data_IF_936260252316
#
_entry.id   IF_936260252316
#
_cell.length_a   1.000
_cell.length_b   1.000
_cell.length_c   1.000
_cell.angle_alpha   90.00
_cell.angle_beta   90.00
_cell.angle_gamma   90.00
#
_symmetry.space_group_name_H-M   'P 1'
#
loop_
_entity.id
_entity.type
_entity.pdbx_description
1 polymer ?
#
# COMPACT_ATOMS: atom_id res chain seq x y z
N UNK A 1 14.17 -13.95 42.08
CA UNK A 1 15.33 -13.86 40.53
C UNK A 1 14.59 -15.13 40.25
N UNK A 2 14.67 -15.32 39.01
CA UNK A 2 13.82 -16.75 38.17
C UNK A 2 15.26 -17.52 37.20
N UNK A 3 14.79 -18.81 37.32
CA UNK A 3 16.22 -19.22 37.18
C UNK A 3 15.54 -20.06 35.99
N UNK A 4 15.67 -19.72 34.34
CA UNK A 4 14.98 -20.47 33.41
C UNK A 4 16.08 -21.38 32.91
N UNK A 5 15.15 -22.37 32.60
CA UNK A 5 16.52 -23.79 32.09
C UNK A 5 15.96 -23.07 30.36
N UNK A 6 17.06 -23.13 29.48
CA UNK A 6 16.98 -23.12 28.11
C UNK A 6 17.95 -24.19 27.33
N UNK A 7 17.10 -24.38 26.10
CA UNK A 7 17.74 -25.65 25.07
C UNK A 7 18.06 -25.17 23.98
N UNK A 8 19.27 -24.95 23.25
CA UNK A 8 19.57 -24.69 22.10
C UNK A 8 18.69 -25.82 20.90
N UNK A 9 18.03 -25.87 20.16
CA UNK A 9 17.17 -26.94 19.20
C UNK A 9 18.49 -27.09 18.18
N UNK A 10 18.92 -28.17 18.01
CA UNK A 10 19.84 -28.74 16.96
C UNK A 10 21.21 -29.29 17.98
N UNK A 11 21.27 -28.51 19.21
CA UNK A 11 22.48 -28.45 20.30
C UNK A 11 22.02 -29.98 21.69
N UNK A 12 21.43 -30.11 21.66
CA UNK A 12 20.51 -30.50 22.74
C UNK A 12 21.12 -30.51 24.06
N UNK A 13 21.97 -29.44 24.81
CA UNK A 13 22.36 -29.37 25.79
C UNK A 13 21.71 -28.18 26.41
N UNK A 14 21.16 -28.65 27.71
CA UNK A 14 20.58 -27.61 28.58
C UNK A 14 21.43 -26.49 29.19
N UNK A 15 20.87 -25.55 29.41
CA UNK A 15 21.75 -24.52 30.28
C UNK A 15 20.95 -23.60 31.14
N UNK A 16 21.28 -22.90 32.46
CA UNK A 16 20.39 -22.49 33.31
C UNK A 16 20.83 -20.97 32.80
N UNK A 17 19.53 -19.73 32.75
CA UNK A 17 19.90 -18.53 32.45
C UNK A 17 19.11 -18.08 33.84
N UNK A 18 19.81 -16.98 34.55
CA UNK A 18 19.22 -16.30 35.43
C UNK A 18 18.84 -14.84 35.15
N UNK A 19 17.28 -14.48 35.51
CA UNK A 19 16.48 -13.03 35.39
C UNK A 19 15.68 -12.62 36.25
N UNK A 20 15.64 -11.58 36.30
CA UNK A 20 14.35 -10.76 37.22
C UNK A 20 13.09 -11.05 36.60
N UNK A 21 11.91 -11.33 36.96
CA UNK A 21 10.85 -11.91 37.08
C UNK A 21 10.11 -10.41 35.91
N UNK A 22 10.68 -9.77 36.26
CA UNK A 22 10.07 -8.40 35.85
C UNK A 22 10.68 -7.75 34.33
N UNK A 23 11.26 -9.04 34.02
CA UNK A 23 12.11 -8.42 33.01
C UNK A 23 11.29 -8.95 31.64
N UNK A 24 11.58 -8.68 30.39
CA UNK A 24 10.92 -8.74 29.28
C UNK A 24 11.91 -10.09 28.82
N UNK A 25 11.12 -10.70 28.03
CA UNK A 25 11.61 -11.89 26.65
C UNK A 25 12.76 -11.32 26.12
N UNK A 26 13.00 -10.24 25.61
CA UNK A 26 14.10 -9.22 24.97
C UNK A 26 15.18 -9.39 25.47
N UNK A 27 14.82 -9.33 27.17
CA UNK A 27 16.45 -9.18 28.29
C UNK A 27 16.86 -10.65 28.35
N UNK A 28 16.15 -11.75 27.88
CA UNK A 28 16.06 -13.32 28.02
C UNK A 28 16.84 -13.33 27.08
N UNK A 29 16.18 -12.85 26.11
CA UNK A 29 17.20 -13.34 24.85
C UNK A 29 18.83 -12.30 24.76
N UNK A 30 19.16 -11.41 25.52
CA UNK A 30 20.33 -11.07 25.57
C UNK A 30 21.26 -11.97 26.69
N UNK A 31 20.26 -12.17 27.71
CA UNK A 31 21.01 -12.72 28.58
C UNK A 31 21.42 -14.71 28.35
N UNK A 32 20.42 -15.07 27.34
CA UNK A 32 21.33 -16.33 27.08
C UNK A 32 21.84 -16.30 25.92
N UNK A 33 22.92 -15.03 24.77
CA UNK A 33 23.34 -14.91 24.05
C UNK A 33 24.88 -14.32 24.70
N UNK A 34 24.93 -14.25 26.07
CA UNK A 34 25.55 -13.72 26.97
C UNK A 34 26.18 -15.33 27.55
N UNK A 35 25.61 -15.91 28.09
CA UNK A 35 25.51 -17.61 28.68
C UNK A 35 25.97 -18.06 27.34
N UNK A 36 25.48 -18.44 26.43
CA UNK A 36 25.97 -19.17 25.31
C UNK A 36 26.44 -18.50 23.83
N UNK A 37 27.29 -17.51 24.21
CA UNK A 37 28.10 -17.22 22.92
C UNK A 37 29.39 -18.34 22.43
N UNK A 38 29.32 -19.41 22.46
CA UNK A 38 29.89 -20.35 21.72
C UNK A 38 29.04 -20.52 20.49
N UNK A 39 27.71 -20.98 21.24
CA UNK A 39 27.16 -21.87 20.56
C UNK A 39 26.04 -21.14 19.28
N UNK A 40 25.94 -19.99 20.21
CA UNK A 40 24.65 -18.59 19.38
C UNK A 40 25.49 -17.19 19.19
N UNK A 41 25.94 -17.21 17.72
CA UNK A 41 26.88 -16.26 16.74
C UNK A 41 26.17 -15.40 16.72
N UNK A 42 24.57 -15.47 16.66
CA UNK A 42 23.66 -14.42 16.11
C UNK A 42 23.75 -13.31 16.94
N UNK A 43 22.73 -11.68 16.41
CA UNK A 43 22.51 -10.96 17.47
C UNK A 43 21.21 -11.43 18.18
N UNK A 44 20.94 -10.93 19.56
CA UNK A 44 19.79 -11.85 20.48
C UNK A 44 18.40 -11.10 20.08
N UNK A 45 18.37 -10.42 19.23
CA UNK A 45 17.27 -9.76 18.69
C UNK A 45 16.61 -11.00 16.86
N UNK A 46 17.45 -11.47 16.43
CA UNK A 46 17.48 -12.87 16.03
C UNK A 46 16.77 -13.60 16.61
N UNK A 47 17.05 -14.21 17.57
CA UNK A 47 16.46 -15.03 18.48
C UNK A 47 14.92 -15.03 18.66
N UNK A 48 14.35 -16.81 17.95
CA UNK A 48 13.26 -17.12 18.16
C UNK A 48 13.05 -18.03 19.76
N UNK A 49 12.50 -17.90 20.57
CA UNK A 49 12.30 -18.22 22.12
C UNK A 49 10.42 -18.80 21.99
N UNK A 50 10.76 -20.37 22.00
CA UNK A 50 9.40 -20.94 22.62
C UNK A 50 9.39 -21.10 23.61
N UNK A 51 8.42 -20.74 24.28
CA UNK A 51 7.99 -21.64 26.06
C UNK A 51 7.70 -23.45 25.40
N UNK A 52 7.87 -24.36 26.37
CA UNK A 52 7.76 -25.70 25.81
C UNK A 52 7.29 -25.89 27.03
N UNK A 53 5.67 -26.84 27.11
CA UNK A 53 5.37 -27.38 28.26
C UNK A 53 5.70 -29.46 27.98
N UNK A 54 6.35 -29.67 29.72
CA UNK A 54 6.23 -31.41 29.32
C UNK A 54 7.66 -31.40 29.05
N UNK A 55 8.31 -30.92 28.53
CA UNK A 55 9.98 -31.13 28.55
C UNK A 55 10.63 -30.98 29.80
N UNK A 56 10.87 -32.62 30.18
CA UNK A 56 11.95 -32.80 31.76
C UNK A 56 13.29 -33.43 31.15
N UNK A 57 13.93 -32.85 31.57
CA UNK A 57 15.48 -34.03 31.32
C UNK A 57 15.93 -34.55 32.53
N UNK A 58 15.25 -36.07 32.41
CA UNK A 58 15.60 -37.43 33.57
C UNK A 58 17.27 -37.72 33.24
N UNK A 59 18.19 -37.56 32.28
CA UNK A 59 19.61 -37.42 32.32
C UNK A 59 20.04 -36.66 31.55
N UNK A 60 21.60 -36.47 31.65
CA UNK A 60 22.76 -35.48 30.40
C UNK A 60 22.40 -35.92 29.18
N UNK A 61 21.21 -37.14 28.95
CA UNK A 61 21.00 -37.17 27.45
C UNK A 61 20.12 -37.37 26.80
N UNK A 62 19.07 -37.30 28.06
CA UNK A 62 17.43 -38.63 27.70
C UNK A 62 16.54 -37.16 28.64
N UNK A 63 15.91 -37.20 28.12
CA UNK A 63 14.38 -35.79 28.03
C UNK A 63 13.24 -37.01 27.34
N UNK A 64 12.18 -36.69 29.06
CA UNK A 64 10.97 -36.80 28.96
C UNK A 64 10.42 -35.52 28.27
N UNK A 65 9.46 -35.86 26.73
CA UNK A 65 8.48 -35.06 26.42
C UNK A 65 7.12 -35.79 26.39
N UNK A 66 6.71 -35.45 27.66
CA UNK A 66 5.04 -35.83 26.75
C UNK A 66 4.86 -37.42 27.05
N UNK A 67 5.69 -38.07 28.21
CA UNK A 67 5.75 -39.28 28.19
C UNK A 67 6.11 -40.39 27.14
N UNK A 68 6.87 -39.42 26.49
CA UNK A 68 8.22 -40.34 25.14
C UNK A 68 9.40 -39.84 25.73
N UNK A 69 10.52 -41.01 26.03
CA UNK A 69 11.68 -40.34 25.93
C UNK A 69 12.33 -40.16 24.80
N UNK A 70 13.09 -39.14 24.30
CA UNK A 70 14.07 -38.18 24.07
C UNK A 70 15.62 -38.91 23.71
N UNK A 71 15.82 -39.31 23.11
CA UNK A 71 17.45 -40.13 23.95
C UNK A 71 18.63 -39.11 22.99
N UNK A 72 18.05 -38.18 21.92
CA UNK A 72 18.77 -37.70 20.99
C UNK A 72 17.86 -36.06 20.99
N UNK A 73 18.38 -35.24 21.88
CA UNK A 73 17.46 -34.04 21.56
C UNK A 73 18.49 -32.74 20.65
N UNK A 74 19.45 -33.06 19.85
CA UNK A 74 20.77 -32.55 19.17
C UNK A 74 19.83 -32.68 17.57
N UNK A 75 18.86 -34.27 17.49
CA UNK A 75 18.63 -34.29 16.49
C UNK A 75 17.15 -33.55 16.30
N UNK A 76 16.74 -33.26 17.27
CA UNK A 76 15.43 -32.45 17.10
C UNK A 76 14.93 -31.36 16.31
N UNK A 77 14.06 -31.00 15.78
CA UNK A 77 13.83 -29.85 15.19
C UNK A 77 12.67 -29.30 15.87
N UNK A 78 12.43 -27.64 15.91
CA UNK A 78 11.07 -27.27 16.58
C UNK A 78 10.02 -27.81 15.97
N UNK A 79 9.32 -28.21 14.58
CA UNK A 79 8.80 -29.04 14.40
C UNK A 79 8.30 -30.68 14.99
N UNK A 80 9.48 -31.01 15.91
CA UNK A 80 9.29 -32.67 16.52
C UNK A 80 8.32 -32.30 18.18
N UNK A 81 7.99 -31.10 18.69
CA UNK A 81 7.57 -31.01 19.51
C UNK A 81 6.03 -30.59 19.36
N UNK A 82 4.94 -30.72 17.77
CA UNK A 82 3.76 -31.11 17.98
C UNK A 82 2.79 -30.32 18.64
N UNK A 83 3.48 -28.58 17.99
CA UNK A 83 2.35 -27.34 18.66
C UNK A 83 2.10 -27.27 20.37
N UNK A 84 3.10 -28.12 20.89
CA UNK A 84 3.09 -27.86 22.50
C UNK A 84 4.10 -26.80 22.68
N UNK A 85 4.02 -25.57 22.07
CA UNK A 85 5.26 -24.96 22.08
C UNK A 85 4.39 -23.69 21.55
N UNK A 86 4.69 -22.37 22.48
CA UNK A 86 4.02 -21.46 22.58
C UNK A 86 5.27 -20.37 22.26
N UNK A 87 5.14 -19.40 20.91
CA UNK A 87 6.25 -18.59 20.79
C UNK A 87 6.10 -17.25 21.41
N UNK A 88 7.32 -16.66 22.01
CA UNK A 88 7.41 -16.19 23.27
C UNK A 88 7.71 -14.43 22.25
N UNK A 89 6.90 -13.49 23.05
CA UNK A 89 6.55 -12.03 22.17
C UNK A 89 7.70 -11.21 23.00
N UNK A 90 9.19 -10.59 22.25
CA UNK A 90 9.99 -9.83 22.80
C UNK A 90 9.69 -8.88 23.79
N UNK A 91 8.54 -8.51 23.62
CA UNK A 91 7.96 -7.32 24.32
C UNK A 91 7.48 -7.08 25.52
N UNK A 92 6.81 -8.65 25.77
CA UNK A 92 6.11 -9.19 26.74
C UNK A 92 7.36 -9.44 28.38
N UNK A 93 6.83 -9.07 29.31
CA UNK A 93 7.01 -9.39 30.66
C UNK A 93 6.89 -10.72 30.88
N UNK A 94 8.58 -11.34 31.44
CA UNK A 94 8.44 -13.00 31.68
C UNK A 94 7.45 -13.45 33.11
N UNK A 95 6.86 -12.47 33.69
CA UNK A 95 5.81 -12.51 34.44
C UNK A 95 4.24 -13.31 33.60
N UNK A 96 4.02 -12.99 32.33
CA UNK A 96 3.22 -13.09 31.59
C UNK A 96 3.37 -14.47 31.08
N UNK A 97 4.50 -15.81 31.74
CA UNK A 97 4.53 -17.11 31.15
C UNK A 97 5.26 -17.37 32.81
N UNK A 98 3.79 -17.56 33.62
CA UNK A 98 3.82 -17.60 34.90
C UNK A 98 4.79 -19.12 35.36
N UNK A 99 4.52 -20.11 33.73
CA UNK A 99 4.95 -21.87 33.91
C UNK A 99 6.14 -21.56 33.82
N UNK A 100 6.98 -20.60 33.71
CA UNK A 100 8.64 -20.16 33.90
C UNK A 100 8.65 -20.21 35.23
N UNK A 101 8.32 -20.11 36.48
CA UNK A 101 8.17 -19.58 37.53
C UNK A 101 8.18 -21.37 38.77
N UNK A 102 7.83 -22.31 38.02
CA UNK A 102 7.71 -23.36 38.36
C UNK A 102 8.97 -24.12 38.41
N UNK A 103 9.37 -24.41 39.37
CA UNK A 103 10.94 -25.08 39.63
C UNK A 103 10.85 -26.72 39.54
N UNK A 104 10.03 -27.47 39.19
CA UNK A 104 10.48 -28.86 39.46
C UNK A 104 11.77 -29.36 38.53
N UNK A 105 13.01 -30.37 39.40
CA UNK A 105 13.55 -30.62 38.42
C UNK A 105 14.17 -30.66 37.40
N UNK A 106 15.22 -30.85 36.22
CA UNK A 106 15.29 -31.25 35.08
C UNK A 106 14.27 -30.30 34.27
N UNK A 107 12.96 -29.57 34.35
CA UNK A 107 12.09 -28.96 33.53
C UNK A 107 13.09 -28.04 32.46
N UNK A 108 12.59 -28.41 31.62
CA UNK A 108 13.23 -27.26 30.43
C UNK A 108 12.29 -26.62 29.92
N UNK A 109 12.16 -25.14 30.29
CA UNK A 109 10.88 -23.60 29.56
C UNK A 109 10.98 -23.29 29.04
N UNK A 110 12.50 -23.30 27.86
CA UNK A 110 12.36 -22.58 26.87
C UNK A 110 13.44 -23.53 25.73
N UNK A 111 12.90 -23.25 24.44
CA UNK A 111 13.46 -23.75 23.00
C UNK A 111 13.83 -22.64 22.93
N UNK A 112 15.25 -22.28 22.53
CA UNK A 112 16.13 -21.65 21.59
C UNK A 112 16.46 -21.75 20.17
N UNK A 113 15.80 -20.87 19.57
CA UNK A 113 15.65 -21.14 18.01
C UNK A 113 16.76 -20.53 17.45
N UNK A 114 18.18 -20.40 16.91
CA UNK A 114 19.24 -20.38 16.40
C UNK A 114 18.49 -20.08 15.02
N UNK A 115 18.76 -18.77 14.09
CA UNK A 115 18.72 -18.93 12.48
C UNK A 115 19.60 -19.16 11.78
N UNK A 116 19.82 -19.92 10.75
CA UNK A 116 20.86 -20.42 9.95
C UNK A 116 22.10 -19.66 9.55
N UNK A 117 23.45 -19.65 9.74
CA UNK A 117 24.34 -18.60 9.91
C UNK A 117 24.90 -18.23 8.36
N UNK A 118 24.17 -18.92 7.23
CA UNK A 118 23.71 -18.19 5.62
C UNK A 118 22.35 -17.93 5.82
N UNK A 119 21.59 -17.89 6.32
CA UNK A 119 19.99 -17.32 6.42
C UNK A 119 20.47 -15.79 6.32
N UNK A 120 19.83 -15.13 5.53
CA UNK A 120 19.81 -13.68 4.83
C UNK A 120 19.07 -13.03 5.91
N UNK A 121 19.50 -12.30 6.37
CA UNK A 121 18.49 -11.18 7.42
C UNK A 121 17.18 -11.58 7.62
N UNK A 122 16.06 -12.09 8.34
CA UNK A 122 14.72 -12.30 7.67
C UNK A 122 14.05 -11.16 6.82
N UNK A 123 14.46 -10.84 5.58
CA UNK A 123 13.77 -9.90 5.24
C UNK A 123 12.10 -10.36 5.54
N UNK A 124 11.13 -9.43 6.58
CA UNK A 124 10.07 -9.20 5.82
C UNK A 124 9.71 -9.55 4.74
N UNK A 125 9.31 -10.51 4.14
CA UNK A 125 9.28 -10.08 2.34
C UNK A 125 7.97 -8.87 2.12
N UNK A 126 9.17 -8.31 1.91
CA UNK A 126 8.52 -7.01 0.52
C UNK A 126 7.89 -7.47 -0.41
N UNK A 127 6.45 -8.26 -0.25
CA UNK A 127 5.39 -8.71 -0.80
C UNK A 127 4.82 -6.99 -1.36
N UNK A 128 5.53 -7.47 -2.66
CA UNK A 128 5.09 -6.01 -3.39
C UNK A 128 3.44 -5.95 -3.44
N UNK A 129 2.39 -5.37 -3.07
CA UNK A 129 0.92 -5.05 -3.38
C UNK A 129 0.34 -5.95 -4.34
N UNK A 130 1.68 -5.61 -5.16
CA UNK A 130 1.06 -6.09 -7.00
C UNK A 130 1.12 -7.52 -6.59
N UNK A 131 2.58 -8.10 -6.16
CA UNK A 131 2.82 -9.93 -6.33
C UNK A 131 1.69 -10.79 -5.07
N UNK A 132 1.17 -9.60 -4.19
CA UNK A 132 0.10 -10.39 -3.23
C UNK A 132 -1.24 -10.32 -4.10
N UNK A 133 -1.38 -9.82 -5.30
CA UNK A 133 -2.92 -9.72 -6.07
C UNK A 133 -2.11 -10.80 -7.01
N UNK A 134 -1.46 -10.60 -8.02
CA UNK A 134 -0.25 -11.85 -8.68
C UNK A 134 -0.81 -13.44 -8.18
N UNK A 135 -0.82 -13.39 -6.67
CA UNK A 135 -0.27 -14.94 -6.08
C UNK A 135 -1.87 -15.59 -5.50
N UNK A 136 -2.95 -14.88 -5.81
CA UNK A 136 -4.29 -15.11 -4.85
C UNK A 136 -5.33 -14.75 -6.09
N UNK A 137 -5.01 -14.27 -7.02
CA UNK A 137 -6.23 -14.35 -7.83
C UNK A 137 -7.53 -15.29 -8.06
N UNK A 138 -8.60 -14.96 -8.32
CA UNK A 138 -9.86 -15.97 -8.34
C UNK A 138 -9.61 -16.79 -9.55
N UNK A 139 -10.08 -17.60 -10.11
CA UNK A 139 -10.38 -18.08 -11.20
C UNK A 139 -11.51 -16.90 -11.76
N UNK A 140 -11.41 -16.14 -13.16
CA UNK A 140 -12.83 -15.54 -13.67
C UNK A 140 -13.11 -14.23 -13.52
N UNK A 141 -12.28 -14.04 -11.89
CA UNK A 141 -12.11 -12.49 -11.23
C UNK A 141 -11.26 -11.29 -11.97
N UNK A 142 -11.34 -10.76 -13.05
CA UNK A 142 -10.25 -9.76 -13.47
C UNK A 142 -9.82 -8.19 -12.59
N UNK A 143 -9.99 -8.84 -11.60
CA UNK A 143 -9.56 -7.86 -10.40
C UNK A 143 -7.72 -7.44 -10.78
N UNK A 144 -7.44 -8.51 -11.67
CA UNK A 144 -5.34 -8.56 -11.97
C UNK A 144 -5.09 -7.88 -12.80
N UNK A 145 -6.36 -6.89 -13.66
CA UNK A 145 -6.00 -6.62 -15.02
C UNK A 145 -6.53 -5.02 -14.82
N UNK A 146 -7.25 -4.44 -13.36
CA UNK A 146 -6.86 -3.09 -13.02
C UNK A 146 -5.91 -2.81 -12.30
N UNK A 147 -4.71 -3.87 -11.98
CA UNK A 147 -3.43 -4.12 -11.08
C UNK A 147 -2.74 -3.84 -11.93
N UNK A 148 -2.66 -4.89 -12.96
CA UNK A 148 -1.34 -4.60 -13.83
C UNK A 148 -1.35 -3.56 -14.79
N UNK A 149 -1.95 -2.26 -14.61
CA UNK A 149 -2.03 -1.29 -15.10
C UNK A 149 -0.90 -0.64 -14.18
N UNK A 150 -0.45 0.36 -14.85
CA UNK A 150 0.04 1.57 -13.93
C UNK A 150 -1.22 2.28 -14.25
N UNK A 151 -1.72 2.38 -12.98
CA UNK A 151 -2.59 3.64 -13.04
C UNK A 151 -2.42 5.21 -13.53
N UNK A 152 -2.42 5.70 -14.62
CA UNK A 152 -1.28 6.63 -14.84
C UNK A 152 -1.56 7.46 -14.82
N UNK A 153 -0.42 8.32 -13.42
CA UNK A 153 -0.34 8.89 -13.14
C UNK A 153 1.17 9.72 -12.84
N UNK A 154 1.60 10.63 -13.26
CA UNK A 154 3.03 11.33 -13.18
C UNK A 154 3.43 11.95 -11.90
N UNK A 155 4.16 11.43 -11.44
CA UNK A 155 4.39 11.83 -9.84
C UNK A 155 5.41 13.08 -10.17
N UNK A 156 5.06 14.51 -10.56
CA UNK A 156 5.89 15.61 -10.17
C UNK A 156 7.17 15.17 -9.51
N UNK A 157 8.05 15.80 -9.73
CA UNK A 157 9.41 15.77 -8.38
C UNK A 157 9.03 16.91 -8.27
N UNK A 158 8.55 16.81 -6.51
CA UNK A 158 9.30 17.63 -5.34
C UNK A 158 10.48 18.99 -5.23
N UNK A 159 10.41 20.10 -5.49
CA UNK A 159 11.45 21.28 -5.65
C UNK A 159 12.95 20.23 -4.27
N UNK A 160 13.84 21.39 -5.02
CA UNK A 160 15.11 20.74 -4.32
C UNK A 160 15.14 20.64 -3.29
N UNK A 161 14.35 22.07 -2.78
CA UNK A 161 14.12 22.34 -1.40
C UNK A 161 13.98 21.64 -0.20
N UNK A 162 12.77 21.13 -0.65
CA UNK A 162 12.01 19.52 0.51
C UNK A 162 13.35 18.21 0.41
N UNK A 163 13.82 18.16 -0.47
CA UNK A 163 14.83 16.73 -0.79
C UNK A 163 15.85 17.19 0.12
N UNK A 164 16.05 18.70 0.95
CA UNK A 164 17.93 18.52 1.79
C UNK A 164 16.95 18.64 3.13
N UNK A 165 16.00 18.76 3.26
CA UNK A 165 15.59 18.67 4.49
C UNK A 165 15.00 16.96 5.13
N UNK A 166 14.43 16.49 4.28
CA UNK A 166 14.28 15.07 4.33
C UNK A 166 15.02 14.61 4.42
N UNK A 167 16.50 14.81 3.83
CA UNK A 167 18.06 13.98 3.46
C UNK A 167 18.39 14.38 4.84
N UNK A 168 18.57 14.96 5.74
CA UNK A 168 19.03 15.45 6.79
C UNK A 168 18.55 14.55 7.90
N UNK A 169 17.40 14.29 8.22
CA UNK A 169 17.30 13.01 9.34
C UNK A 169 16.40 11.64 9.03
N UNK A 170 16.81 11.19 7.93
CA UNK A 170 17.01 9.93 7.93
C UNK A 170 18.18 9.11 6.92
N UNK A 171 19.39 9.82 7.11
CA UNK A 171 20.87 9.39 6.98
C UNK A 171 21.28 8.05 8.09
N UNK A 172 20.28 7.94 9.70
CA UNK A 172 21.32 6.51 9.99
C UNK A 172 20.64 5.20 9.46
N UNK A 173 19.79 5.53 8.42
CA UNK A 173 18.68 4.13 7.59
C UNK A 173 19.40 3.89 6.66
N UNK A 174 20.76 4.54 5.92
CA UNK A 174 21.24 4.49 4.41
C UNK A 174 21.22 2.84 3.86
N UNK A 175 21.09 2.00 4.43
CA UNK A 175 21.05 0.70 3.74
C UNK A 175 19.83 -0.18 3.37
N UNK A 176 18.70 0.72 3.69
CA UNK A 176 17.05 -0.06 3.30
C UNK A 176 16.34 0.98 2.59
N UNK A 177 16.63 1.74 1.48
CA UNK A 177 15.81 3.10 0.81
C UNK A 177 16.25 2.87 -0.08
N UNK A 178 17.94 2.35 -0.60
CA UNK A 178 18.40 2.50 -2.25
C UNK A 178 18.37 1.23 -3.22
N UNK A 179 17.02 0.57 -3.37
CA UNK A 179 17.52 -0.13 -4.74
C UNK A 179 15.38 0.09 -4.81
N UNK A 180 15.56 0.90 -5.32
CA UNK A 180 14.05 1.37 -6.50
C UNK A 180 14.20 2.60 -7.86
N UNK A 181 15.71 2.39 -7.70
CA UNK A 181 16.01 3.37 -8.97
C UNK A 181 17.04 2.78 -10.08
N UNK A 182 17.21 1.63 -10.29
CA UNK A 182 18.31 1.07 -11.20
C UNK A 182 17.64 -0.59 -11.92
N UNK A 183 16.66 0.05 -12.11
CA UNK A 183 16.58 -1.02 -13.29
C UNK A 183 15.44 -0.30 -14.57
N UNK A 184 15.67 0.81 -14.78
CA UNK A 184 14.96 1.52 -16.21
C UNK A 184 16.01 2.69 -16.39
N UNK A 185 17.18 2.56 -16.62
CA UNK A 185 18.32 3.26 -16.99
C UNK A 185 19.14 2.60 -17.80
N UNK A 186 18.55 1.47 -18.16
CA UNK A 186 20.00 0.55 -19.27
C UNK A 186 19.32 -0.33 -20.31
N UNK A 187 18.61 0.52 -20.78
CA UNK A 187 18.38 0.14 -22.50
C UNK A 187 17.72 1.51 -23.04
N UNK A 188 19.18 2.28 -23.42
CA UNK A 188 19.28 3.10 -24.64
C UNK A 188 20.70 3.39 -24.46
N UNK A 189 21.42 3.05 -25.32
CA UNK A 189 22.36 4.01 -26.77
C UNK A 189 23.37 3.18 -26.80
N UNK A 190 23.16 2.46 -27.56
CA UNK A 190 24.58 2.37 -28.42
C UNK A 190 24.30 2.77 -30.01
N UNK A 191 25.31 3.11 -30.73
CA UNK A 191 24.92 4.03 -32.21
C UNK A 191 25.15 5.16 -32.40
N UNK A 192 25.28 6.69 -32.37
CA UNK A 192 26.64 6.94 -33.28
C UNK A 192 27.31 7.97 -32.70
N UNK A 193 28.87 7.75 -32.68
CA UNK A 193 29.89 8.91 -32.76
C UNK A 193 30.16 10.00 -32.77
N UNK A 194 31.06 10.67 -31.10
CA UNK A 194 32.01 10.80 -31.77
C UNK A 194 32.12 12.12 -32.55
N UNK A 195 32.45 13.15 -32.06
CA UNK A 195 33.63 14.36 -32.11
C UNK A 195 34.01 15.02 -31.30
N UNK A 196 34.71 15.84 -30.51
CA UNK A 196 35.26 16.60 -30.28
C UNK A 196 35.43 18.14 -29.40
N UNK A 197 36.14 17.91 -28.38
CA UNK A 197 37.41 18.36 -27.75
C UNK A 197 36.61 19.81 -26.63
N UNK A 198 36.68 20.01 -25.23
CA UNK A 198 37.44 20.74 -24.36
C UNK A 198 36.51 22.29 -24.28
N UNK A 199 36.43 22.56 -23.09
CA UNK A 199 37.07 23.03 -22.34
C UNK A 199 36.53 23.39 -20.95
N UNK A 200 37.45 23.49 -19.83
CA UNK A 200 37.21 23.68 -18.23
C UNK A 200 36.54 25.02 -18.50
N UNK A 201 35.89 25.85 -17.38
CA UNK A 201 35.59 27.00 -16.54
C UNK A 201 34.62 26.99 -15.79
N UNK A 202 34.82 27.06 -14.36
CA UNK A 202 34.71 27.58 -13.48
C UNK A 202 33.88 28.87 -13.47
N UNK A 203 32.61 29.45 -12.74
CA UNK A 203 32.52 30.57 -12.75
C UNK A 203 31.16 30.08 -11.18
N UNK A 204 31.88 30.70 -9.96
CA UNK A 204 30.91 30.84 -8.79
C UNK A 204 29.93 32.41 -9.51
N UNK A 205 28.67 32.39 -8.81
CA UNK A 205 28.10 33.35 -8.50
C UNK A 205 27.45 33.62 -7.48
N UNK A 206 27.32 34.36 -6.45
CA UNK A 206 26.35 34.62 -5.21
C UNK A 206 25.81 35.34 -5.32
N UNK A 207 24.47 35.53 -4.93
CA UNK A 207 23.76 37.13 -4.50
C UNK A 207 22.44 36.15 -3.28
N UNK A 208 23.10 37.10 -2.22
CA UNK A 208 21.97 37.08 -1.05
C UNK A 208 21.08 38.64 -1.32
N UNK A 209 19.47 38.22 -1.22
CA UNK A 209 19.06 38.94 -0.45
C UNK A 209 17.71 37.86 0.26
N UNK A 210 17.07 37.92 1.39
CA UNK A 210 17.11 39.25 2.00
C UNK A 210 16.06 39.02 3.05
N UNK A 211 16.53 39.29 4.45
CA UNK A 211 16.10 38.69 5.69
C UNK A 211 14.33 39.35 5.81
N UNK A 212 13.29 39.00 6.24
CA UNK A 212 11.99 39.51 5.92
C UNK A 212 10.25 38.65 6.49
N UNK A 213 10.99 38.87 7.67
CA UNK A 213 9.34 38.33 8.89
C UNK A 213 9.22 36.91 9.10
N UNK A 214 9.01 36.69 10.46
CA UNK A 214 8.40 36.03 11.25
C UNK A 214 7.35 36.00 11.49
N UNK A 215 5.99 35.27 10.56
CA UNK A 215 4.77 35.41 10.65
C UNK A 215 4.26 33.83 11.57
N UNK A 216 4.05 34.03 12.96
CA UNK A 216 3.89 32.65 13.98
C UNK A 216 2.55 33.24 13.86
N UNK A 217 1.73 32.11 12.93
CA UNK A 217 0.99 31.46 12.89
C UNK A 217 0.91 29.92 12.71
N UNK A 218 0.56 29.58 14.60
CA UNK A 218 0.66 28.01 14.58
C UNK A 218 -0.43 27.25 13.89
N UNK A 219 -0.20 26.78 12.54
CA UNK A 219 -0.91 25.53 12.19
C UNK A 219 -0.26 24.51 12.86
N UNK A 220 -0.45 23.63 13.48
CA UNK A 220 -0.05 22.17 13.92
C UNK A 220 -0.28 21.07 12.90
N UNK A 221 0.58 21.04 12.06
CA UNK A 221 0.65 20.23 10.83
C UNK A 221 1.23 19.04 11.11
N UNK A 222 0.01 18.22 11.19
CA UNK A 222 -0.18 16.57 11.31
C UNK A 222 0.32 15.47 10.02
N UNK A 223 1.07 15.80 9.65
CA UNK A 223 1.43 15.07 8.46
C UNK A 223 1.19 13.67 9.20
N UNK A 224 0.25 12.92 9.04
CA UNK A 224 -0.10 11.35 9.26
C UNK A 224 0.57 10.73 7.66
N UNK A 225 0.98 9.28 7.91
CA UNK A 225 1.13 8.63 7.22
C UNK A 225 0.40 7.30 7.09
N UNK A 226 0.48 6.71 6.36
CA UNK A 226 -0.60 5.18 5.83
C UNK A 226 0.57 4.36 5.97
N UNK A 227 0.33 2.88 6.33
CA UNK A 227 1.39 1.96 5.37
C UNK A 227 0.78 0.51 5.76
N UNK A 228 0.80 -0.28 5.04
CA UNK A 228 0.36 -1.66 5.42
C UNK A 228 1.30 -2.27 5.91
N UNK A 229 0.94 -3.14 6.89
CA UNK A 229 1.58 -4.73 7.68
C UNK A 229 1.33 -5.95 6.95
N UNK A 230 1.98 -6.36 6.28
CA UNK A 230 1.51 -8.02 6.33
C UNK A 230 2.07 -9.52 6.96
N UNK A 231 1.41 -10.06 7.52
CA UNK A 231 1.55 -11.03 8.57
C UNK A 231 1.07 -12.09 7.72
N UNK A 232 2.08 -13.29 7.44
CA UNK A 232 2.17 -14.50 6.55
C UNK A 232 2.24 -16.13 7.60
N UNK A 233 1.50 -15.66 8.44
CA UNK A 233 1.62 -17.00 9.28
C UNK A 233 1.58 -18.48 8.32
N UNK A 234 2.87 -19.08 8.56
CA UNK A 234 3.28 -20.38 8.30
C UNK A 234 2.46 -21.62 8.95
N UNK A 235 0.82 -21.72 9.29
CA UNK A 235 0.47 -22.83 9.68
C UNK A 235 0.45 -24.27 8.36
N UNK A 236 1.20 -25.18 8.69
CA UNK A 236 1.41 -26.38 8.03
C UNK A 236 0.70 -27.34 8.85
N UNK A 237 -0.91 -27.83 9.05
CA UNK A 237 -1.86 -28.74 8.46
C UNK A 237 -3.27 -28.66 8.62
N UNK A 238 -3.94 -29.03 7.72
CA UNK A 238 -5.13 -28.63 7.10
C UNK A 238 -6.21 -27.35 7.12
N UNK A 239 -5.88 -27.32 5.71
CA UNK A 239 -6.93 -26.68 4.99
C UNK A 239 -7.15 -25.00 4.90
N UNK A 240 -7.31 -24.07 6.05
CA UNK A 240 -7.14 -22.75 5.44
C UNK A 240 -6.10 -21.72 6.19
N UNK A 241 -5.72 -21.16 5.06
CA UNK A 241 -4.16 -20.14 5.41
C UNK A 241 -5.29 -19.14 5.73
N UNK A 242 -5.26 -18.79 7.22
CA UNK A 242 -5.32 -17.42 7.87
C UNK A 242 -4.49 -16.55 7.34
N UNK A 243 -4.49 -15.40 6.90
CA UNK A 243 -3.70 -14.09 6.93
C UNK A 243 -4.21 -13.10 7.39
N UNK A 244 -3.39 -12.83 8.40
CA UNK A 244 -3.68 -10.93 8.95
C UNK A 244 -3.45 -10.38 8.59
N UNK A 245 -4.14 -9.25 8.22
CA UNK A 245 -3.16 -7.72 7.68
C UNK A 245 -3.55 -6.73 8.46
N UNK A 246 -2.60 -5.89 8.83
CA UNK A 246 -3.21 -5.22 9.79
C UNK A 246 -2.43 -3.61 9.12
N UNK A 247 -3.89 -2.42 9.45
CA UNK A 247 -3.36 -1.59 8.67
C UNK A 247 -3.18 -0.17 10.00
N UNK A 248 -1.77 0.52 9.78
CA UNK A 248 -1.41 1.35 10.78
C UNK A 248 -1.44 2.45 10.22
N UNK A 249 -1.77 3.39 10.93
CA UNK A 249 -1.79 4.76 11.45
C UNK A 249 -0.01 5.65 11.73
N UNK A 250 0.52 5.75 11.04
CA UNK A 250 1.81 6.74 11.59
C UNK A 250 1.79 7.86 11.99
N UNK A 251 1.58 8.72 13.45
CA UNK A 251 1.28 9.54 13.62
C UNK A 251 3.03 10.20 13.96
N UNK A 252 3.31 11.13 13.51
CA UNK A 252 4.26 12.09 14.26
C UNK A 252 3.79 12.92 15.93
N UNK A 253 4.88 12.75 16.64
CA UNK A 253 4.12 13.46 18.02
C UNK A 253 5.37 14.53 18.32
N UNK A 254 5.52 15.61 17.75
CA UNK A 254 6.59 16.49 17.80
C UNK A 254 6.93 16.82 19.28
N UNK A 255 6.33 16.82 20.36
CA UNK A 255 7.21 17.03 21.75
C UNK A 255 7.88 15.82 21.66
N UNK A 256 8.29 15.01 21.08
CA UNK A 256 8.86 13.71 21.61
C UNK A 256 9.93 13.72 20.47
N UNK A 257 9.47 14.14 19.33
CA UNK A 257 10.65 14.49 17.93
C UNK A 257 10.38 12.45 17.57
N UNK A 258 8.99 11.57 17.71
CA UNK A 258 8.51 10.15 17.57
C UNK A 258 7.94 10.10 16.53
N UNK A 259 7.86 8.94 16.01
CA UNK A 259 6.58 8.24 15.08
C UNK A 259 6.01 7.48 16.22
N UNK A 260 4.95 7.56 16.23
CA UNK A 260 4.31 6.18 16.65
C UNK A 260 3.06 5.71 15.89
N UNK A 261 2.89 4.48 15.78
CA UNK A 261 1.77 3.72 14.82
C UNK A 261 1.04 2.63 15.83
N UNK A 262 -0.47 3.31 15.08
CA UNK A 262 -1.58 2.78 15.63
C UNK A 262 -2.50 1.89 14.47
N UNK A 263 -2.67 0.77 15.22
CA UNK A 263 -3.59 0.34 14.37
C UNK A 263 -4.62 0.07 14.15
N UNK A 264 -5.17 0.74 12.90
CA UNK A 264 -6.73 1.62 12.09
C UNK A 264 -7.24 0.32 12.52
N UNK A 265 -6.94 -0.51 11.58
CA UNK A 265 -7.85 -1.85 11.60
C UNK A 265 -7.50 -3.16 11.48
N UNK A 266 -7.98 -4.56 11.28
CA UNK A 266 -6.98 -5.56 11.67
C UNK A 266 -8.08 -6.57 10.58
N UNK A 267 -8.00 -6.97 9.73
CA UNK A 267 -8.52 -8.13 9.01
C UNK A 267 -7.88 -9.42 8.94
N UNK A 268 -9.11 -10.12 9.04
CA UNK A 268 -8.62 -11.75 9.21
C UNK A 268 -9.42 -12.65 8.00
N UNK A 269 -8.01 -12.48 7.08
CA UNK A 269 -8.58 -12.77 5.52
C UNK A 269 -8.20 -14.66 5.47
N UNK A 270 -9.65 -15.49 5.90
CA UNK A 270 -9.89 -16.53 5.71
C UNK A 270 -10.28 -17.04 4.43
N UNK A 271 -10.80 -15.71 3.54
CA UNK A 271 -11.29 -15.80 2.00
C UNK A 271 -11.50 -14.99 1.51
N UNK A 272 -12.18 -15.35 0.16
CA UNK A 272 -12.25 -14.17 -0.68
C UNK A 272 -13.09 -12.79 -0.61
N UNK A 273 -14.13 -12.94 0.62
CA UNK A 273 -14.95 -12.09 1.43
C UNK A 273 -14.31 -11.02 1.84
N UNK A 274 -13.46 -11.76 3.28
CA UNK A 274 -12.37 -10.95 3.86
C UNK A 274 -11.38 -10.26 3.09
N UNK A 275 -10.86 -10.86 1.95
CA UNK A 275 -9.71 -10.14 0.53
C UNK A 275 -10.33 -9.16 0.25
N UNK A 276 -11.36 -8.52 -0.36
CA UNK A 276 -12.15 -7.61 -0.69
C UNK A 276 -12.64 -6.45 0.18
N UNK A 277 -12.90 -7.04 1.43
CA UNK A 277 -13.27 -6.21 2.70
C UNK A 277 -12.24 -5.32 2.61
N UNK A 278 -10.88 -6.20 3.20
CA UNK A 278 -9.58 -5.39 3.00
C UNK A 278 -9.59 -4.63 2.02
N UNK A 279 -9.59 -4.78 0.55
CA UNK A 279 -9.18 -4.09 -0.11
C UNK A 279 -10.01 -3.03 -0.04
N UNK A 280 -11.11 -3.07 -0.43
CA UNK A 280 -12.15 -1.99 -0.32
C UNK A 280 -12.11 -1.04 1.09
N UNK A 281 -11.72 -1.61 2.43
CA UNK A 281 -11.22 -0.89 3.27
C UNK A 281 -10.04 -0.22 3.19
N UNK A 282 -8.64 -0.84 2.75
CA UNK A 282 -7.51 0.01 2.08
C UNK A 282 -8.10 0.93 1.77
N UNK A 283 -8.92 0.88 0.54
CA UNK A 283 -9.01 2.42 -0.76
C UNK A 283 -10.21 3.37 0.46
N UNK A 284 -10.96 2.80 1.13
CA UNK A 284 -11.66 3.88 1.52
C UNK A 284 -10.42 4.91 2.76
N UNK A 285 -9.37 4.24 2.97
CA UNK A 285 -8.24 4.89 3.89
C UNK A 285 -7.31 5.55 3.09
N UNK A 286 -6.83 5.14 1.83
CA UNK A 286 -6.36 6.18 0.75
C UNK A 286 -6.89 7.06 0.51
N UNK A 287 -6.84 8.42 1.34
CA UNK A 287 -7.31 9.80 1.02
C UNK A 287 -5.95 10.25 0.01
N UNK A 288 -6.04 10.07 -1.15
CA UNK A 288 -5.20 10.40 -1.95
C UNK A 288 -5.37 12.04 -1.91
N UNK A 289 -4.31 12.36 -1.94
CA UNK A 289 -3.67 13.74 -1.92
C UNK A 289 -2.96 14.35 -3.16
N UNK A 290 -3.06 14.47 -4.22
CA UNK A 290 -2.41 15.94 -4.69
C UNK A 290 -2.86 16.24 -5.89
N UNK A 291 -3.03 17.87 -6.20
CA UNK A 291 -2.98 18.83 -7.60
C UNK A 291 -4.37 18.80 -8.05
N UNK A 292 -5.79 18.24 -8.23
CA UNK A 292 -7.00 18.75 -8.58
C UNK A 292 -7.89 18.66 -8.02
N UNK A 293 -8.30 20.25 -7.56
CA UNK A 293 -9.80 20.31 -6.58
C UNK A 293 -10.59 19.32 -5.79
N UNK A 294 -10.51 18.64 -5.83
CA UNK A 294 -11.08 17.44 -5.31
C UNK A 294 -10.59 16.25 -4.23
N UNK A 295 -11.12 15.11 -3.58
CA UNK A 295 -10.44 14.26 -3.22
C UNK A 295 -11.08 13.01 -3.04
N UNK A 296 -10.67 12.05 -3.59
CA UNK A 296 -11.38 10.95 -3.81
C UNK A 296 -10.58 9.83 -2.94
N UNK A 297 -11.85 8.83 -2.97
CA UNK A 297 -12.21 8.09 -1.98
C UNK A 297 -13.09 6.63 -2.54
N UNK A 298 -12.78 5.78 -2.18
CA UNK A 298 -13.50 4.48 -2.72
C UNK A 298 -14.55 3.71 -1.63
N UNK A 299 -15.42 4.63 -1.90
CA UNK A 299 -16.75 3.78 -0.73
C UNK A 299 -16.80 2.27 -0.95
N UNK A 300 -17.79 1.67 0.10
CA UNK A 300 -18.32 0.40 -1.12
C UNK A 300 -19.74 0.84 -1.73
N UNK A 301 -20.40 1.85 -1.95
CA UNK A 301 -21.38 2.37 -2.51
C UNK A 301 -20.72 3.10 -4.37
N UNK A 302 -19.44 3.32 -4.28
CA UNK A 302 -18.99 3.51 -5.65
C UNK A 302 -17.70 4.81 -5.45
N UNK A 303 -17.21 5.24 -6.20
CA UNK A 303 -16.20 6.40 -6.38
C UNK A 303 -16.29 7.67 -5.85
N UNK A 304 -16.15 7.83 -4.68
CA UNK A 304 -16.26 9.16 -3.41
C UNK A 304 -15.56 10.62 -4.27
N UNK A 305 -15.87 11.23 -5.29
CA UNK A 305 -15.04 12.58 -5.04
C UNK A 305 -15.78 13.93 -4.17
N UNK A 306 -14.90 13.79 -3.24
CA UNK A 306 -14.93 15.49 -2.25
C UNK A 306 -14.69 16.74 -2.89
N UNK A 307 -15.14 17.84 -3.17
CA UNK A 307 -14.61 18.76 -3.57
C UNK A 307 -14.67 20.06 -3.09
N UNK A 308 -13.01 20.64 -2.89
CA UNK A 308 -12.88 22.01 -2.05
C UNK A 308 -13.98 22.99 -2.57
N UNK A 309 -14.52 23.65 -1.20
CA UNK A 309 -15.10 25.15 -1.43
C UNK A 309 -14.61 25.69 -2.95
N UNK A 310 -13.55 26.28 -3.10
CA UNK A 310 -13.09 26.89 -4.20
C UNK A 310 -13.41 26.09 -5.40
N UNK A 311 -13.61 25.03 -5.55
CA UNK A 311 -14.06 24.30 -6.89
C UNK A 311 -15.04 25.12 -7.75
N UNK A 312 -14.95 26.06 -8.30
CA UNK A 312 -16.36 26.19 -9.71
C UNK A 312 -16.96 25.25 -10.30
N UNK A 313 -17.66 24.46 -9.29
CA UNK A 313 -18.08 23.21 -9.68
C UNK A 313 -20.30 23.38 -9.70
N UNK A 314 -19.99 23.47 -10.68
CA UNK A 314 -22.22 23.22 -10.69
C UNK A 314 -22.81 21.83 -10.60
N UNK A 315 -22.78 21.88 -9.27
CA UNK A 315 -22.96 20.62 -8.09
C UNK A 315 -25.02 20.76 -8.91
N UNK A 316 -25.49 22.24 -9.11
CA UNK A 316 -26.80 21.56 -8.88
C UNK A 316 -26.88 21.11 -10.40
N UNK A 317 -26.39 21.43 -11.48
CA UNK A 317 -26.35 20.89 -12.98
C UNK A 317 -26.10 19.62 -13.08
N UNK A 318 -24.77 18.97 -12.03
CA UNK A 318 -24.76 17.57 -12.13
C UNK A 318 -25.57 17.22 -11.64
N UNK A 319 -26.15 17.35 -10.26
CA UNK A 319 -27.49 16.51 -10.02
C UNK A 319 -28.57 16.39 -10.62
N UNK A 320 -28.96 17.63 -11.78
CA UNK A 320 -29.85 17.46 -12.27
C UNK A 320 -29.56 16.12 -13.89
N UNK A 321 -28.21 16.02 -13.63
CA UNK A 321 -27.38 14.92 -15.12
C UNK A 321 -28.05 14.05 -14.43
N UNK A 322 -27.21 13.22 -13.33
CA UNK A 322 -27.73 12.16 -12.20
C UNK A 322 -29.42 12.10 -12.14
N UNK A 323 -30.11 12.62 -11.60
CA UNK A 323 -31.39 12.12 -11.92
C UNK A 323 -32.23 12.15 -13.63
N UNK A 324 -31.78 12.23 -14.55
CA UNK A 324 -32.09 12.48 -15.37
C UNK A 324 -32.28 10.71 -15.98
N UNK A 325 -33.35 10.41 -16.16
CA UNK A 325 -33.25 9.08 -16.06
C UNK A 325 -33.07 8.64 -17.68
N UNK A 326 -33.10 9.58 -18.32
CA UNK A 326 -33.00 9.36 -20.17
C UNK A 326 -31.38 9.13 -20.56
N UNK A 327 -30.48 9.61 -19.60
CA UNK A 327 -29.08 9.94 -19.95
C UNK A 327 -28.66 8.28 -19.94
N UNK A 328 -28.48 7.34 -21.31
CA UNK A 328 -27.86 6.19 -20.79
C UNK A 328 -26.33 5.84 -21.38
N UNK A 329 -25.86 7.10 -21.90
CA UNK A 329 -24.26 7.07 -22.24
C UNK A 329 -23.72 8.08 -21.58
N UNK A 330 -24.41 8.64 -20.43
CA UNK A 330 -23.12 9.55 -19.38
C UNK A 330 -22.96 8.70 -18.09
N UNK A 331 -22.02 8.68 -17.63
CA UNK A 331 -21.99 8.18 -16.03
C UNK A 331 -22.94 8.41 -15.28
N UNK A 332 -22.89 7.82 -13.57
CA UNK A 332 -24.12 7.66 -13.15
C UNK A 332 -23.69 7.63 -11.91
N UNK A 333 -23.96 8.52 -11.09
CA UNK A 333 -23.80 8.59 -9.42
C UNK A 333 -25.19 9.16 -8.36
N UNK A 334 -24.50 10.27 -6.94
CA UNK A 334 -25.40 10.27 -6.07
C UNK A 334 -24.58 12.00 -5.91
N UNK A 335 -25.11 12.57 -5.66
CA UNK A 335 -24.81 13.84 -5.94
C UNK A 335 -25.21 14.23 -4.41
N UNK A 336 -24.24 15.06 -3.81
CA UNK A 336 -24.19 15.27 -2.06
C UNK A 336 -24.54 17.16 -2.31
N UNK A 337 -23.76 17.78 -1.05
CA UNK A 337 -23.47 19.12 -0.67
C UNK A 337 -22.45 19.93 -2.21
N UNK A 338 -21.33 18.77 -1.86
CA UNK A 338 -20.03 18.91 -2.51
C UNK A 338 -19.25 18.25 -2.98
N UNK A 339 -20.04 17.39 -3.01
CA UNK A 339 -19.17 15.98 -3.44
C UNK A 339 -20.56 15.27 -4.10
N UNK A 340 -19.59 14.10 -4.88
CA UNK A 340 -20.19 13.22 -6.33
C UNK A 340 -19.39 11.76 -5.44
N UNK A 341 -20.91 10.90 -5.67
CA UNK A 341 -20.30 9.27 -5.49
C UNK A 341 -20.94 8.66 -6.91
N UNK A 342 -19.72 8.89 -7.78
CA UNK A 342 -20.09 7.61 -9.39
C UNK A 342 -20.13 6.20 -8.54
N UNK A 343 -21.50 5.93 -9.33
CA UNK A 343 -22.66 4.45 -8.74
C UNK A 343 -21.55 3.32 -10.16
N UNK A 344 -21.52 4.12 -11.21
CA UNK A 344 -21.16 3.73 -12.31
C UNK A 344 -19.35 3.17 -12.20
N UNK A 345 -19.31 1.75 -12.55
CA UNK A 345 -18.08 0.74 -12.97
C UNK A 345 -17.95 0.86 -14.03
N UNK A 346 -16.52 1.48 -14.64
CA UNK A 346 -16.50 1.05 -15.90
C UNK A 346 -14.85 0.73 -16.23
N UNK A 347 -14.40 0.50 -17.05
CA UNK A 347 -13.16 -0.13 -17.47
C UNK A 347 -12.29 1.53 -18.59
N UNK A 348 -11.23 2.05 -18.33
CA UNK A 348 -11.16 2.65 -19.15
C UNK A 348 -11.09 2.83 -20.38
N UNK A 349 -11.19 3.30 -21.56
CA UNK A 349 -11.26 2.98 -22.92
C UNK A 349 -10.18 2.37 -23.15
N UNK A 350 -8.76 2.93 -23.03
CA UNK A 350 -7.44 2.39 -23.26
C UNK A 350 -7.35 0.85 -22.81
N UNK A 351 -8.08 0.14 -21.80
CA UNK A 351 -7.80 -1.39 -21.50
C UNK A 351 -9.32 -1.44 -22.64
N UNK A 352 -10.52 -0.81 -22.87
CA UNK A 352 -11.69 -1.89 -23.40
C UNK A 352 -11.28 -1.87 -24.80
N UNK A 353 -10.28 -1.17 -25.42
CA UNK A 353 -9.97 -1.31 -26.34
C UNK A 353 -10.39 -2.43 -27.53
N UNK A 354 -9.31 -3.65 -26.78
CA UNK A 354 -9.02 -4.77 -27.09
C UNK A 354 -10.72 -5.63 -28.11
N UNK A 355 -11.82 -5.30 -26.66
CA UNK A 355 -13.24 -5.86 -26.55
C UNK A 355 -13.89 -5.45 -27.70
N UNK A 356 -13.12 -4.46 -28.64
CA UNK A 356 -13.66 -3.33 -29.51
C UNK A 356 -12.87 -3.91 -31.33
N UNK A 357 -12.03 -4.61 -31.16
CA UNK A 357 -11.40 -4.65 -32.11
C UNK A 357 -12.07 -4.88 -33.55
N UNK A 358 -11.83 -3.83 -34.38
CA UNK A 358 -13.13 -3.91 -35.80
C UNK A 358 -13.59 -2.73 -35.67
N UNK A 359 -14.10 -2.57 -34.14
CA UNK A 359 -15.31 -1.80 -34.00
C UNK A 359 -15.26 -0.37 -33.26
N UNK A 360 -14.61 0.20 -33.85
CA UNK A 360 -14.23 1.71 -32.83
C UNK A 360 -15.22 2.59 -33.62
N UNK A 361 -15.89 2.36 -34.35
CA UNK A 361 -17.41 3.05 -34.80
C UNK A 361 -18.46 2.51 -33.38
N UNK A 362 -18.14 1.93 -33.04
CA UNK A 362 -19.17 1.57 -31.88
C UNK A 362 -18.91 2.65 -30.43
N UNK A 363 -17.45 2.62 -30.62
CA UNK A 363 -16.57 3.60 -29.50
C UNK A 363 -17.33 5.17 -29.40
N UNK A 364 -17.12 6.00 -30.96
CA UNK A 364 -17.32 6.99 -31.67
C UNK A 364 -19.32 7.40 -31.36
N UNK A 365 -19.60 5.96 -31.59
CA UNK A 365 -21.45 6.46 -31.59
C UNK A 365 -21.98 6.64 -30.44
N UNK A 366 -20.75 5.87 -29.59
CA UNK A 366 -21.09 5.30 -28.06
C UNK A 366 -20.73 7.21 -27.53
N UNK A 367 -19.87 7.56 -27.76
CA UNK A 367 -19.63 8.96 -27.31
C UNK A 367 -20.49 10.53 -27.62
N UNK A 368 -20.90 9.75 -29.09
CA UNK A 368 -21.77 10.46 -29.85
C UNK A 368 -23.58 10.94 -29.46
N UNK A 369 -23.56 9.44 -29.07
CA UNK A 369 -25.08 9.76 -28.30
C UNK A 369 -24.92 10.30 -26.98
N UNK A 370 -24.01 9.84 -25.89
CA UNK A 370 -23.69 10.77 -25.09
C UNK A 370 -24.17 12.26 -25.18
N UNK A 371 -23.08 12.91 -26.08
CA UNK A 371 -23.42 14.57 -26.47
C UNK A 371 -24.31 14.44 -26.49
N UNK A 372 -25.16 14.42 -27.60
CA UNK A 372 -26.62 14.13 -28.08
C UNK A 372 -28.00 13.80 -26.43
N UNK A 373 -27.86 13.41 -25.90
CA UNK A 373 -27.95 13.41 -24.60
C UNK A 373 -28.34 14.51 -23.76
N UNK A 374 -26.65 14.82 -23.54
CA UNK A 374 -26.30 15.99 -22.95
C UNK A 374 -26.46 16.89 -23.45
N UNK A 375 -26.77 17.47 -25.11
CA UNK A 375 -27.37 18.40 -25.20
C UNK A 375 -28.50 18.59 -25.22
N UNK A 376 -29.35 17.48 -25.90
CA UNK A 376 -30.62 17.47 -25.15
C UNK A 376 -31.67 17.75 -23.97
N UNK A 377 -30.61 17.97 -22.77
CA UNK A 377 -30.95 18.70 -21.89
C UNK A 377 -30.60 20.06 -21.63
N UNK A 378 -30.03 20.84 -22.68
CA UNK A 378 -29.21 21.75 -22.55
C UNK A 378 -27.69 21.59 -22.03
N UNK A 379 -27.01 20.87 -21.99
CA UNK A 379 -26.09 20.54 -21.19
C UNK A 379 -24.88 20.31 -22.00
N UNK A 380 -23.83 21.01 -22.22
CA UNK A 380 -22.08 20.35 -22.62
C UNK A 380 -21.55 20.00 -21.51
N UNK A 381 -20.44 19.05 -22.10
CA UNK A 381 -19.68 18.39 -21.62
C UNK A 381 -18.22 19.27 -20.76
N UNK A 382 -17.85 19.67 -21.79
CA UNK A 382 -16.47 20.72 -21.80
C UNK A 382 -15.74 19.89 -21.60
N UNK A 383 -14.77 18.44 -21.68
CA UNK A 383 -13.91 17.61 -21.47
C UNK A 383 -13.92 16.72 -21.93
N UNK A 384 -14.39 16.32 -23.60
CA UNK A 384 -14.73 14.88 -24.17
C UNK A 384 -13.09 14.84 -24.56
N UNK A 385 -12.71 13.78 -23.96
CA UNK A 385 -11.31 12.92 -24.48
C UNK A 385 -11.37 11.53 -24.00
N UNK A 386 -10.34 11.04 -24.68
CA UNK A 386 -10.63 9.38 -23.90
C UNK A 386 -10.22 8.89 -22.76
N UNK A 387 -9.29 9.60 -22.27
CA UNK A 387 -9.60 9.41 -20.61
C UNK A 387 -10.66 9.01 -19.60
N UNK A 388 -11.71 10.20 -20.36
CA UNK A 388 -13.39 10.77 -19.69
C UNK A 388 -14.15 9.42 -20.30
N UNK A 389 -13.61 8.65 -21.55
CA UNK A 389 -14.45 7.79 -21.76
C UNK A 389 -14.51 6.27 -21.40
N UNK A 390 -15.54 5.75 -20.74
CA UNK A 390 -15.05 4.85 -20.14
C UNK A 390 -16.33 3.50 -21.02
N UNK A 391 -15.82 1.73 -20.61
CA UNK A 391 -16.70 1.42 -20.87
C UNK A 391 -17.30 0.35 -19.96
N UNK A 392 -18.70 0.17 -19.44
CA UNK A 392 -19.56 -0.16 -18.43
C UNK A 392 -19.31 -1.68 -18.06
N UNK A 393 -18.63 -2.39 -17.28
CA UNK A 393 -18.31 -3.64 -16.82
C UNK A 393 -19.63 -4.43 -17.11
N UNK A 394 -20.85 -3.83 -16.46
CA UNK A 394 -22.06 -4.42 -16.21
C UNK A 394 -22.59 -5.09 -17.99
N UNK A 395 -22.59 -4.71 -18.97
CA UNK A 395 -23.48 -4.49 -20.38
C UNK A 395 -22.51 -3.76 -21.72
N UNK A 396 -20.78 -3.80 -21.46
CA UNK A 396 -20.17 -3.21 -22.33
C UNK A 396 -20.26 -1.70 -23.13
N UNK A 397 -21.53 -0.77 -21.87
CA UNK A 397 -21.54 0.40 -23.08
C UNK A 397 -21.04 1.12 -22.85
N UNK A 398 -20.34 1.63 -23.55
CA UNK A 398 -19.57 3.18 -24.02
C UNK A 398 -20.21 4.08 -23.01
N UNK A 399 -20.07 5.33 -21.98
CA UNK A 399 -19.92 6.27 -21.13
C UNK A 399 -19.28 7.01 -21.18
N UNK A 400 -19.69 8.86 -21.24
CA UNK A 400 -18.63 9.52 -21.22
C UNK A 400 -18.84 10.14 -19.57
N UNK A 401 -17.80 10.34 -19.09
CA UNK A 401 -18.06 10.60 -17.61
C UNK A 401 -16.88 11.95 -17.24
N UNK A 402 -16.62 11.80 -15.73
CA UNK A 402 -15.58 13.46 -15.18
C UNK A 402 -16.52 14.48 -15.73
N UNK A 403 -17.40 15.02 -14.89
CA UNK A 403 -18.99 15.72 -15.22
C UNK A 403 -18.46 17.20 -14.44
N UNK A 404 -17.14 17.12 -13.92
CA UNK A 404 -16.68 18.51 -13.22
C UNK A 404 -16.59 19.96 -14.35
N UNK A 405 -16.63 19.82 -15.12
CA UNK A 405 -16.42 20.45 -16.21
C UNK A 405 -17.96 21.12 -17.07
N UNK A 406 -18.94 20.26 -16.92
CA UNK A 406 -19.98 20.37 -17.65
C UNK A 406 -20.57 21.94 -17.33
N UNK A 407 -21.40 22.36 -18.22
CA UNK A 407 -22.15 23.60 -18.06
C UNK A 407 -23.14 24.04 -18.95
N UNK A 408 -24.10 24.70 -19.00
CA UNK A 408 -24.82 24.75 -20.12
C UNK A 408 -24.98 25.25 -21.56
N UNK A 409 -25.17 24.95 -22.29
CA UNK A 409 -25.02 24.46 -23.72
C UNK A 409 -24.44 25.79 -24.40
N UNK A 410 -24.91 27.06 -24.10
CA UNK A 410 -24.77 28.52 -24.40
C UNK A 410 -23.97 29.28 -23.92
N UNK A 411 -23.50 28.45 -22.70
CA UNK A 411 -22.65 29.21 -21.95
C UNK A 411 -20.99 29.12 -22.54
N UNK A 412 -20.39 30.48 -22.20
CA UNK A 412 -18.45 30.70 -22.73
C UNK A 412 -18.27 29.12 -22.16
N UNK A 413 -17.52 28.07 -22.79
CA UNK A 413 -16.44 27.65 -22.25
C UNK A 413 -15.65 27.69 -21.23
N UNK A 414 -15.28 26.86 -20.59
CA UNK A 414 -14.41 26.94 -19.46
C UNK A 414 -12.97 27.05 -19.54
N UNK A 415 -12.04 28.17 -19.38
CA UNK A 415 -10.88 28.44 -19.87
C UNK A 415 -9.52 27.32 -19.62
N UNK A 416 -9.78 26.36 -18.60
CA UNK A 416 -8.79 25.41 -18.37
C UNK A 416 -8.43 24.28 -19.29
N UNK A 417 -9.28 24.08 -20.15
CA UNK A 417 -10.18 23.46 -21.39
C UNK A 417 -10.11 23.96 -22.91
N UNK A 418 -10.00 25.22 -22.48
CA UNK A 418 -9.91 25.89 -23.98
C UNK A 418 -8.51 26.04 -24.82
N UNK A 419 -8.48 25.28 -25.60
CA UNK A 419 -7.63 24.57 -26.45
C UNK A 419 -7.54 25.57 -27.95
N UNK A 420 -8.81 26.10 -28.15
CA UNK A 420 -8.85 26.77 -29.60
C UNK A 420 -10.29 27.86 -28.95
N UNK A 421 -9.80 28.97 -29.13
CA UNK A 421 -10.17 30.76 -28.80
C UNK A 421 -11.58 30.71 -29.99
N UNK A 422 -11.53 29.70 -31.01
CA UNK A 422 -12.80 30.22 -31.92
C UNK A 422 -13.75 29.76 -31.43
N UNK A 423 -14.31 28.46 -30.27
CA UNK A 423 -15.44 27.98 -29.82
C UNK A 423 -15.89 29.14 -28.88
N UNK A 424 -16.96 29.25 -29.03
CA UNK A 424 -17.54 31.11 -28.03
C UNK A 424 -18.56 30.11 -27.62
N UNK A 425 -19.21 28.94 -27.76
CA UNK A 425 -19.88 28.51 -26.41
C UNK A 425 -19.73 26.99 -26.36
N UNK A 426 -19.95 26.32 -25.06
CA UNK A 426 -19.87 25.24 -24.65
C UNK A 426 -20.23 23.98 -25.54
N UNK A 427 -21.10 23.86 -26.45
CA UNK A 427 -21.40 23.53 -27.17
C UNK A 427 -20.97 23.33 -28.43
N UNK A 428 -19.80 23.86 -29.04
CA UNK A 428 -19.05 24.65 -30.13
C UNK A 428 -18.06 23.73 -29.71
N UNK A 429 -17.44 23.89 -27.94
CA UNK A 429 -16.47 22.97 -27.42
C UNK A 429 -16.65 21.89 -27.90
N UNK A 430 -17.39 21.02 -27.24
CA UNK A 430 -17.93 19.81 -27.02
C UNK A 430 -18.04 18.90 -28.57
N UNK A 431 -18.62 19.93 -29.68
CA UNK A 431 -18.37 19.35 -31.19
C UNK A 431 -16.91 19.53 -31.40
N UNK A 432 -16.05 20.64 -31.11
CA UNK A 432 -14.92 20.25 -31.57
C UNK A 432 -13.71 19.61 -30.78
N UNK A 433 -13.86 19.30 -29.42
CA UNK A 433 -13.31 18.10 -28.79
C UNK A 433 -13.86 16.90 -29.30
N UNK A 434 -15.12 16.29 -29.61
CA UNK A 434 -15.33 15.04 -30.04
C UNK A 434 -15.02 15.17 -31.60
N UNK A 435 -14.22 15.61 -32.13
CA UNK A 435 -13.51 15.15 -33.41
C UNK A 435 -12.02 15.29 -32.94
N UNK A 436 -11.58 16.33 -32.36
CA UNK A 436 -10.11 15.65 -31.52
C UNK A 436 -10.17 13.91 -30.85
N UNK A 437 -11.60 13.84 -30.18
CA UNK A 437 -11.09 12.49 -29.82
C UNK A 437 -11.05 11.37 -30.49
N UNK A 438 -12.45 11.60 -32.36
CA UNK A 438 -11.68 10.98 -33.27
C UNK A 438 -10.57 10.42 -33.75
N UNK A 439 -9.83 11.39 -33.91
CA UNK A 439 -8.64 11.70 -33.83
C UNK A 439 -7.89 10.74 -33.15
N UNK A 440 -7.55 10.88 -32.06
CA UNK A 440 -7.30 10.51 -30.72
C UNK A 440 -7.46 8.88 -31.12
N UNK A 441 -8.46 8.46 -30.84
CA UNK A 441 -9.12 7.40 -30.89
C UNK A 441 -8.62 6.26 -32.31
N UNK A 442 -8.27 7.10 -33.29
CA UNK A 442 -7.53 6.54 -34.22
C UNK A 442 -5.92 5.88 -34.30
N UNK A 443 -5.33 6.97 -33.40
CA UNK A 443 -4.08 6.92 -32.71
C UNK A 443 -3.89 5.71 -31.64
N UNK A 444 -4.58 5.76 -30.31
CA UNK A 444 -4.91 4.31 -29.97
C UNK A 444 -4.91 2.96 -29.94
#
# INVERSE_FOLDING_TARGET
MLSVMCVVVGEGRPFPVDIAANQSVGHLKDEICVKNKDTIICEAKRLDLYYVDGLVQISDTRFDFNTTVIDDLSSKKLSDFNGMTEKMVSTFQLSKYPQLGESPMGKIHVLVVVPPKDAPPRICQEVSVSNLFRQNSLPNMEFVDAMKQPVGFKIPILSSAYRQNVARHIYPWRSRIWTLYRHFSSTRNFQQQRNGNRNVRDKSFGKRYGDGDQGTDGQDGRCCLLYISLWKDFYSSLDHKLTLIQLHQLSYIPSSQKYMTTIVESYFVTDANHRQKFVVDLFKILKWYEHSRHYVTWLKTGLFKEFKAEADIDMDLIRRIYNDTSLQHVERGMCHRNSVTITSIGRTLQHALSDFQGKRHLIIDGVKKALDELHNIGVAHCDVRAANVFVLLSNGRVVLGDLEYCRPLDAPPPDVKRKDDSCTTAGELDNYQFDEFVDELAKM
#
